data_IF_266642205032
#
_entry.id   IF_266642205032
#
_cell.length_a   1.000
_cell.length_b   1.000
_cell.length_c   1.000
_cell.angle_alpha   90.00
_cell.angle_beta   90.00
_cell.angle_gamma   90.00
#
_symmetry.space_group_name_H-M   'P 1'
#
loop_
_entity.id
_entity.type
_entity.pdbx_description
1 polymer ?
#
# COMPACT_ATOMS: atom_id res chain seq x y z
N UNK A 1 -6.31 -5.98 2.47
CA UNK A 1 -6.09 -6.23 3.63
C UNK A 1 -6.42 -7.88 3.86
N UNK A 2 -6.90 -8.49 4.93
CA UNK A 2 -7.04 -9.51 5.42
C UNK A 2 -6.80 -9.60 6.63
N UNK A 3 -5.75 -8.97 7.70
CA UNK A 3 -5.43 -8.35 8.72
C UNK A 3 -4.89 -9.64 9.39
N UNK A 4 -4.08 -10.55 8.20
CA UNK A 4 -3.07 -11.80 8.32
C UNK A 4 -1.77 -11.27 7.61
N UNK A 5 -0.74 -12.24 7.42
CA UNK A 5 0.37 -11.96 6.93
C UNK A 5 0.37 -12.88 5.75
N UNK A 6 -0.48 -13.10 5.25
CA UNK A 6 -0.69 -13.49 4.08
C UNK A 6 -1.18 -12.89 2.76
N UNK A 7 -2.37 -11.37 3.11
CA UNK A 7 -2.32 -10.30 2.68
C UNK A 7 -2.32 -9.17 3.55
N UNK A 8 -1.41 -8.97 3.76
CA UNK A 8 -1.15 -7.72 4.77
C UNK A 8 -1.19 -6.42 4.36
N UNK A 9 -2.09 -6.33 2.85
CA UNK A 9 -2.03 -4.92 2.11
C UNK A 9 -0.99 -3.76 2.56
N UNK A 10 -1.07 -2.57 1.74
CA UNK A 10 -0.32 -1.61 1.70
C UNK A 10 1.12 -1.53 0.70
N UNK A 11 0.82 -2.62 -0.40
CA UNK A 11 1.83 -2.75 -1.54
C UNK A 11 2.17 -1.46 -2.48
N UNK A 12 1.13 -0.43 -2.62
CA UNK A 12 1.59 0.81 -3.15
C UNK A 12 2.53 1.43 -1.81
N UNK A 13 2.45 1.16 -1.20
CA UNK A 13 2.87 2.31 0.07
C UNK A 13 4.45 1.53 -0.29
N UNK A 14 5.00 -0.07 -0.20
CA UNK A 14 5.99 -0.35 -0.30
C UNK A 14 6.27 -0.36 -1.33
N UNK A 15 6.36 -0.34 -2.77
CA UNK A 15 6.39 0.18 -4.03
C UNK A 15 7.27 1.72 -3.56
N UNK A 16 6.46 2.86 -3.24
CA UNK A 16 7.49 3.89 -2.99
C UNK A 16 8.22 4.04 -2.15
N UNK A 17 8.06 2.95 -0.76
CA UNK A 17 9.43 2.89 -0.06
C UNK A 17 10.76 2.03 -1.18
N UNK A 18 10.46 1.29 -1.70
CA UNK A 18 11.36 0.69 -2.25
C UNK A 18 12.02 1.33 -3.73
N UNK A 19 11.00 2.56 -3.98
CA UNK A 19 11.56 3.60 -4.87
C UNK A 19 12.37 4.44 -3.95
N UNK A 20 12.31 5.13 -3.37
CA UNK A 20 13.34 5.96 -2.11
C UNK A 20 14.09 4.96 -1.50
N UNK A 21 14.23 4.00 -1.46
CA UNK A 21 15.63 2.47 -1.32
C UNK A 21 16.62 3.45 -2.99
N UNK A 22 15.87 2.95 -3.93
CA UNK A 22 16.45 2.65 -5.28
C UNK A 22 17.52 4.48 -5.29
N UNK A 23 16.74 5.55 -5.16
CA UNK A 23 17.18 6.92 -5.13
C UNK A 23 18.00 6.91 -4.21
N UNK A 24 18.15 6.83 -3.09
CA UNK A 24 18.93 6.83 -2.27
C UNK A 24 20.90 6.40 -2.66
N UNK A 25 20.19 4.78 -3.40
CA UNK A 25 21.71 4.17 -3.57
C UNK A 25 21.99 4.61 -5.11
N UNK A 26 21.07 5.17 -5.96
CA UNK A 26 21.36 5.45 -7.06
C UNK A 26 21.59 7.10 -7.58
N UNK A 27 21.09 7.73 -6.73
CA UNK A 27 21.34 9.29 -7.60
C UNK A 27 22.27 9.65 -7.65
N UNK A 28 22.71 9.69 -6.66
CA UNK A 28 24.29 10.21 -6.55
C UNK A 28 25.17 10.10 -8.04
N UNK A 29 25.28 8.78 -8.71
CA UNK A 29 25.20 8.20 -10.15
C UNK A 29 24.65 9.38 -11.10
N UNK A 30 23.77 9.92 -10.54
CA UNK A 30 22.76 11.00 -11.59
C UNK A 30 23.37 12.54 -11.32
N UNK A 31 24.09 12.84 -10.18
CA UNK A 31 24.48 13.94 -9.90
C UNK A 31 24.25 14.67 -8.93
N UNK A 32 22.75 14.03 -8.32
CA UNK A 32 22.22 14.45 -7.31
C UNK A 32 23.21 13.88 -5.70
N UNK A 33 22.71 14.40 -4.53
CA UNK A 33 22.34 14.35 -3.29
C UNK A 33 21.52 13.94 -2.44
N UNK A 34 21.79 12.09 -2.09
CA UNK A 34 21.23 11.16 -1.54
C UNK A 34 20.77 11.55 0.09
N UNK A 35 21.58 12.65 0.55
CA UNK A 35 21.16 13.05 2.12
C UNK A 35 19.89 14.81 1.68
N UNK A 36 19.81 15.02 0.67
CA UNK A 36 19.01 16.01 0.03
C UNK A 36 17.74 15.93 -0.77
N UNK A 37 17.41 14.53 -0.67
CA UNK A 37 16.62 13.85 -1.11
C UNK A 37 14.86 14.66 -0.60
N UNK A 38 13.66 15.36 -1.36
CA UNK A 38 12.46 15.90 -0.58
C UNK A 38 11.83 15.21 -1.19
N UNK A 39 10.63 14.45 -0.97
CA UNK A 39 9.64 14.21 -1.67
C UNK A 39 8.28 14.97 -1.27
N UNK A 40 7.55 14.87 -2.83
CA UNK A 40 6.76 15.87 -2.50
C UNK A 40 5.02 15.00 -3.18
N UNK A 41 4.19 15.00 -2.65
CA UNK A 41 2.89 14.56 -3.27
C UNK A 41 1.70 15.60 -3.04
N UNK A 42 0.45 15.13 -3.87
CA UNK A 42 -0.74 16.05 -3.55
C UNK A 42 -1.88 14.74 -3.59
N UNK A 43 -2.69 14.96 -2.85
CA UNK A 43 -3.95 14.38 -2.33
C UNK A 43 -3.64 13.22 -2.06
N UNK A 44 -3.78 12.03 -2.48
CA UNK A 44 -3.05 10.91 -2.13
C UNK A 44 -1.72 10.68 -2.29
N UNK A 45 -1.25 10.98 -2.92
CA UNK A 45 0.28 11.71 -2.91
C UNK A 45 1.00 12.09 -1.76
N UNK A 46 0.35 13.03 -1.00
CA UNK A 46 0.35 13.85 0.06
C UNK A 46 0.07 13.15 1.52
N UNK A 47 -0.73 12.02 1.05
CA UNK A 47 -1.06 10.98 2.58
C UNK A 47 0.13 10.05 2.16
N UNK A 48 0.18 9.89 0.92
CA UNK A 48 1.22 8.52 1.09
C UNK A 48 2.89 9.35 1.75
N UNK A 49 3.33 10.51 1.15
CA UNK A 49 4.34 11.19 2.21
C UNK A 49 4.18 11.11 3.17
N UNK A 50 3.14 11.55 3.82
CA UNK A 50 2.89 11.98 5.61
C UNK A 50 3.10 10.28 6.40
N UNK A 51 2.32 9.69 5.45
CA UNK A 51 2.15 7.70 6.01
C UNK A 51 3.83 7.43 5.64
N UNK A 52 4.66 7.88 5.05
CA UNK A 52 6.17 7.67 4.56
C UNK A 52 6.99 8.09 5.80
N UNK A 53 6.41 9.16 6.14
CA UNK A 53 7.33 9.99 7.47
C UNK A 53 6.92 9.10 8.87
N UNK A 54 5.90 8.37 8.95
CA UNK A 54 5.83 7.53 9.99
C UNK A 54 6.59 5.95 9.96
N UNK A 55 6.56 5.51 8.82
CA UNK A 55 7.49 4.45 8.39
C UNK A 55 9.06 4.32 8.86
N UNK A 56 9.37 3.43 9.71
CA UNK A 56 10.38 3.42 10.39
C UNK A 56 12.09 3.03 9.80
N UNK A 57 11.40 2.71 8.65
CA UNK A 57 11.93 1.63 7.28
C UNK A 57 12.41 2.85 6.36
N UNK A 58 11.66 3.91 6.05
CA UNK A 58 11.95 5.38 5.58
C UNK A 58 12.71 6.25 6.20
N UNK A 59 13.28 5.96 7.08
CA UNK A 59 14.17 6.80 7.83
C UNK A 59 15.42 6.62 7.43
N UNK A 60 15.85 7.90 7.04
CA UNK A 60 16.97 8.52 6.50
C UNK A 60 16.90 8.20 4.90
N UNK A 61 15.90 8.17 3.63
CA UNK A 61 15.51 7.53 2.85
C UNK A 61 15.04 9.10 2.09
N UNK A 62 14.72 10.63 2.68
CA UNK A 62 14.11 11.70 2.37
C UNK A 62 14.67 12.55 3.55
N UNK A 63 14.88 14.29 3.33
CA UNK A 63 15.38 14.96 4.54
C UNK A 63 14.39 15.70 4.31
N UNK A 64 13.28 16.42 3.11
CA UNK A 64 12.35 17.09 3.40
C UNK A 64 11.04 15.97 2.51
N UNK A 65 9.83 17.62 2.77
CA UNK A 65 8.86 16.95 2.54
C UNK A 65 7.94 18.14 1.93
N UNK A 66 7.39 18.13 1.18
CA UNK A 66 5.96 18.99 0.64
C UNK A 66 4.39 18.43 0.63
N UNK A 67 3.69 18.37 0.89
CA UNK A 67 2.07 18.08 1.36
C UNK A 67 1.22 18.96 0.79
N UNK A 68 0.21 18.48 -0.41
CA UNK A 68 -0.48 19.12 -1.07
C UNK A 68 -1.73 18.86 -0.76
N UNK A 69 -3.30 19.42 0.28
CA UNK A 69 -4.51 18.64 -0.19
C UNK A 69 -4.08 17.43 0.43
N UNK A 70 -3.79 16.74 1.23
CA UNK A 70 -4.04 15.43 2.19
C UNK A 70 -2.32 15.31 2.68
N UNK A 71 -3.15 14.28 3.90
CA UNK A 71 -2.86 13.71 5.11
C UNK A 71 -2.86 12.67 5.61
N UNK A 72 -2.66 11.65 6.39
CA UNK A 72 -2.35 10.08 6.51
C UNK A 72 -3.90 10.51 7.82
N UNK A 73 -4.26 11.30 8.09
CA UNK A 73 -5.34 11.89 9.08
C UNK A 73 -6.39 11.97 7.98
N UNK A 74 -6.70 11.93 6.95
CA UNK A 74 -7.45 12.24 6.28
C UNK A 74 -8.61 10.67 6.42
N UNK A 75 -10.00 11.02 6.62
CA UNK A 75 -10.68 9.58 6.96
C UNK A 75 -10.55 8.68 5.30
N UNK A 76 -10.44 9.43 4.36
CA UNK A 76 -10.28 8.34 3.41
C UNK A 76 -8.63 7.74 2.70
N UNK A 77 -7.85 8.04 3.62
CA UNK A 77 -6.94 7.43 3.65
C UNK A 77 -6.52 5.75 4.39
N UNK A 78 -6.98 5.98 5.61
CA UNK A 78 -6.83 4.12 6.75
C UNK A 78 -8.15 3.73 6.67
N UNK A 79 -8.21 2.75 5.43
CA UNK A 79 -9.86 2.00 5.39
C UNK A 79 -9.51 1.22 7.02
N UNK A 80 -10.65 1.41 7.52
CA UNK A 80 -10.80 0.33 8.73
C UNK A 80 -11.71 -0.57 8.46
N UNK A 81 -12.41 -1.07 6.84
CA UNK A 81 -12.95 -2.15 6.96
C UNK A 81 -12.11 -3.06 6.10
N UNK A 82 -11.21 -3.28 6.08
CA UNK A 82 -10.15 -3.39 4.86
C UNK A 82 -10.28 -4.87 5.21
N UNK A 83 -10.36 -6.10 6.00
CA UNK A 83 -10.95 -7.53 5.63
C UNK A 83 -11.78 -7.67 4.99
N UNK A 84 -13.15 -6.79 5.41
CA UNK A 84 -14.68 -7.17 5.06
C UNK A 84 -14.32 -7.11 3.37
N UNK A 85 -14.06 -5.81 3.03
CA UNK A 85 -14.00 -4.92 1.25
C UNK A 85 -12.87 -6.29 0.31
N UNK A 86 -12.30 -6.95 1.07
CA UNK A 86 -10.96 -7.54 0.77
C UNK A 86 -11.81 -9.31 0.29
N UNK A 87 -12.70 -9.57 1.05
CA UNK A 87 -13.29 -10.98 0.92
C UNK A 87 -14.46 -9.93 0.03
N UNK A 88 -15.21 -9.32 0.26
CA UNK A 88 -16.32 -8.51 -0.89
C UNK A 88 -15.98 -8.60 -2.69
N UNK A 89 -14.92 -8.28 -2.73
CA UNK A 89 -13.75 -7.60 -3.49
C UNK A 89 -13.45 -9.32 -4.44
N UNK A 90 -13.06 -9.92 -3.89
CA UNK A 90 -13.38 -11.34 -3.85
C UNK A 90 -14.06 -12.65 -4.71
N UNK A 91 -15.41 -12.27 -3.72
CA UNK A 91 -16.71 -12.90 -4.27
C UNK A 91 -17.41 -11.77 -5.14
N UNK A 92 -17.51 -10.92 -5.43
CA UNK A 92 -17.42 -10.14 -6.88
C UNK A 92 -16.58 -10.57 -7.78
N UNK A 93 -15.56 -10.90 -8.17
CA UNK A 93 -14.55 -11.97 -9.04
C UNK A 93 -14.82 -12.93 -9.03
N UNK A 94 -15.94 -14.17 -7.92
CA UNK A 94 -16.23 -15.23 -8.34
C UNK A 94 -14.63 -15.88 -7.49
N UNK A 95 -14.58 -15.53 -6.48
CA UNK A 95 -13.63 -16.34 -5.17
C UNK A 95 -14.50 -17.03 -4.42
N UNK A 96 -13.68 -18.63 -4.19
CA UNK A 96 -14.93 -18.79 -3.15
C UNK A 96 -14.39 -17.73 -1.49
N UNK A 97 -15.12 -17.64 -1.03
CA UNK A 97 -14.95 -16.83 0.53
C UNK A 97 -15.59 -17.75 1.76
N UNK A 98 -15.21 -17.05 2.88
CA UNK A 98 -16.23 -17.52 4.00
C UNK A 98 -17.64 -17.14 3.84
N UNK A 99 -18.15 -17.47 4.67
CA UNK A 99 -19.89 -16.75 4.86
C UNK A 99 -19.65 -15.70 5.98
N UNK A 100 -19.03 -16.12 6.57
CA UNK A 100 -18.70 -15.10 8.03
C UNK A 100 -17.06 -14.68 8.10
N UNK A 101 -17.21 -14.09 7.39
CA UNK A 101 -15.62 -12.80 7.30
C UNK A 101 -15.24 -12.31 8.38
N UNK A 102 -15.73 -12.32 9.98
CA UNK A 102 -15.29 -12.31 11.09
C UNK A 102 -14.66 -13.60 11.97
N UNK A 103 -15.08 -14.42 11.03
CA UNK A 103 -13.95 -16.12 11.39
C UNK A 103 -13.41 -16.44 10.64
N UNK A 104 -12.62 -15.53 9.05
CA UNK A 104 -11.81 -16.24 8.48
C UNK A 104 -10.25 -16.59 9.10
N UNK A 105 -9.68 -17.15 8.41
CA UNK A 105 -8.33 -17.30 8.90
C UNK A 105 -7.43 -17.97 7.70
N UNK A 106 -6.04 -17.93 8.40
CA UNK A 106 -5.05 -17.68 6.99
C UNK A 106 -5.42 -18.48 5.94
N UNK A 107 -5.75 -20.33 5.99
CA UNK A 107 -6.35 -20.31 5.19
C UNK A 107 -7.17 -19.93 3.73
N UNK A 108 -8.46 -19.09 4.35
CA UNK A 108 -9.04 -19.00 3.68
C UNK A 108 -8.37 -17.44 2.44
N UNK A 109 -7.44 -16.61 3.73
CA UNK A 109 -7.00 -15.79 2.62
C UNK A 109 -5.76 -16.05 1.71
N UNK A 110 -4.94 -17.61 2.16
CA UNK A 110 -4.47 -18.26 0.95
C UNK A 110 -5.16 -18.24 -0.20
N UNK A 111 -6.66 -19.13 -0.24
CA UNK A 111 -7.35 -19.01 -1.09
C UNK A 111 -7.75 -18.06 -1.72
N UNK A 112 -8.02 -16.79 -1.07
CA UNK A 112 -8.66 -15.64 -1.65
C UNK A 112 -7.59 -15.31 -2.81
N UNK A 113 -6.25 -15.52 -2.35
CA UNK A 113 -5.04 -14.98 -2.56
C UNK A 113 -4.70 -15.95 -4.36
N UNK A 114 -4.79 -16.67 -3.92
CA UNK A 114 -4.60 -18.01 -5.16
C UNK A 114 -5.84 -17.55 -6.19
N UNK A 115 -6.80 -17.05 -5.91
CA UNK A 115 -7.49 -17.03 -7.01
C UNK A 115 -7.40 -15.43 -7.26
N UNK A 116 -7.41 -14.32 -6.99
CA UNK A 116 -7.57 -13.06 -7.09
C UNK A 116 -6.18 -13.20 -8.42
N UNK A 117 -5.28 -13.53 -7.85
CA UNK A 117 -3.86 -13.46 -8.75
C UNK A 117 -4.57 -14.15 -10.22
N UNK A 118 -5.03 -15.06 -10.67
CA UNK A 118 -5.42 -15.82 -11.69
C UNK A 118 -7.09 -15.00 -12.18
N UNK A 119 -7.57 -13.71 -11.92
CA UNK A 119 -8.45 -12.96 -12.21
C UNK A 119 -7.48 -11.69 -13.21
N UNK A 120 -8.20 -11.71 -14.17
CA UNK A 120 -7.71 -10.75 -15.46
C UNK A 120 -8.03 -9.13 -14.47
N UNK A 121 -6.95 -8.28 -14.95
CA UNK A 121 -6.55 -7.19 -14.27
C UNK A 121 -7.77 -6.22 -14.43
N UNK A 122 -8.33 -6.04 -15.67
CA UNK A 122 -9.44 -5.41 -16.32
C UNK A 122 -10.75 -6.00 -15.34
N UNK A 123 -10.97 -6.56 -14.56
CA UNK A 123 -11.69 -7.50 -14.03
C UNK A 123 -11.64 -6.94 -12.71
N UNK A 124 -10.23 -6.75 -12.13
CA UNK A 124 -9.61 -6.08 -10.41
C UNK A 124 -10.23 -4.57 -10.42
N UNK A 125 -9.28 -3.96 -11.66
CA UNK A 125 -9.70 -2.81 -11.45
C UNK A 125 -10.18 -2.25 -12.54
N UNK A 126 -11.59 -1.46 -12.41
CA UNK A 126 -12.27 -0.88 -12.80
C UNK A 126 -11.99 0.60 -13.92
#
# INVERSE_FOLDING_TARGET
STEDQVLPGNLGLQDQLLALVWVRDNIARFGGDSEKVTILGSSAGAASVHLLMFNPHAKGLFSQVIMQSGSAFDPWVVRKDHKFVAFSIGRMMGCQTPDVISESNDSDSEALLKCLKNVSLNALVP
#
